data_IF_803592558013
#
_entry.id   IF_803592558013
#
_cell.length_a   1.000
_cell.length_b   1.000
_cell.length_c   1.000
_cell.angle_alpha   90.00
_cell.angle_beta   90.00
_cell.angle_gamma   90.00
#
_symmetry.space_group_name_H-M   'P 1'
#
loop_
_entity.id
_entity.type
_entity.pdbx_description
1 polymer ?
#
# COMPACT_ATOMS: atom_id res chain seq x y z
N UNK A 1 -3.42 5.91 11.01
CA UNK A 1 -2.98 4.99 11.30
C UNK A 1 -1.92 4.42 10.74
N UNK A 2 -0.92 3.78 10.25
CA UNK A 2 0.42 3.26 9.74
C UNK A 2 0.26 1.52 9.41
N UNK A 3 -0.06 1.90 8.25
CA UNK A 3 -0.05 0.25 7.02
C UNK A 3 1.43 0.24 6.67
N UNK A 4 1.37 -1.41 6.52
CA UNK A 4 2.37 -1.72 6.12
C UNK A 4 2.42 -1.57 4.32
N UNK A 5 3.36 -1.28 3.53
CA UNK A 5 3.34 -1.20 2.14
C UNK A 5 4.50 -1.93 1.44
N UNK A 6 4.46 -3.02 0.34
CA UNK A 6 5.27 -3.63 -0.06
C UNK A 6 5.37 -3.17 -1.36
N UNK A 7 6.87 -2.69 -1.91
CA UNK A 7 7.16 -2.29 -2.95
C UNK A 7 7.72 -2.92 -3.80
N UNK A 8 7.06 -3.54 -5.27
CA UNK A 8 8.33 -4.31 -6.18
C UNK A 8 8.85 -3.75 -7.45
N UNK A 9 9.70 -3.94 -7.90
CA UNK A 9 10.26 -3.19 -8.94
C UNK A 9 9.69 -4.20 -10.08
N UNK A 10 9.38 -3.55 -11.30
CA UNK A 10 8.77 -4.31 -12.64
C UNK A 10 10.09 -4.15 -13.17
N UNK A 11 9.86 -4.25 -14.50
CA UNK A 11 10.27 -3.85 -15.90
C UNK A 11 10.24 -2.31 -16.27
N UNK A 12 9.56 -1.65 -16.09
CA UNK A 12 9.90 -0.11 -16.64
C UNK A 12 8.99 0.58 -15.33
N UNK A 13 9.20 -0.13 -14.48
CA UNK A 13 8.04 0.92 -13.27
C UNK A 13 8.26 0.53 -11.84
N UNK A 14 7.47 0.73 -10.74
CA UNK A 14 7.46 0.35 -9.18
C UNK A 14 5.95 -0.05 -9.10
N UNK A 15 5.48 -0.68 -8.73
CA UNK A 15 4.27 -1.42 -8.38
C UNK A 15 3.92 -1.62 -6.71
N UNK A 16 3.07 -1.16 -6.03
CA UNK A 16 3.17 -0.88 -4.29
C UNK A 16 1.72 -1.24 -4.46
N UNK A 17 1.38 -2.45 -3.32
CA UNK A 17 0.16 -3.13 -2.37
C UNK A 17 0.26 -2.97 -1.07
N UNK A 18 -0.64 -2.70 -0.67
CA UNK A 18 -0.83 -2.94 1.58
C UNK A 18 -1.29 -4.14 1.83
N UNK A 19 -0.52 -4.78 2.30
CA UNK A 19 -1.35 -6.53 2.77
C UNK A 19 -2.31 -6.28 3.63
N UNK A 20 -2.55 -4.97 4.33
CA UNK A 20 -4.04 -5.09 5.38
C UNK A 20 -5.15 -4.23 4.37
N UNK A 21 -4.82 -3.68 3.15
CA UNK A 21 -6.03 -3.62 2.69
C UNK A 21 -6.08 -4.02 1.11
N UNK A 22 -6.63 -5.26 0.81
CA UNK A 22 -6.69 -5.41 -0.34
C UNK A 22 -7.20 -5.45 -1.68
N UNK A 23 -6.57 -4.52 -2.24
CA UNK A 23 -7.14 -4.03 -3.64
C UNK A 23 -6.40 -2.45 -3.85
N UNK A 24 -5.87 -1.95 -2.29
CA UNK A 24 -5.62 -1.35 -2.41
C UNK A 24 -3.95 -1.19 -3.04
N UNK A 25 -3.53 -0.49 -4.27
CA UNK A 25 -2.65 -0.52 -5.05
C UNK A 25 -2.44 0.95 -6.27
N UNK A 26 -1.10 0.83 -6.70
CA UNK A 26 -0.33 1.85 -6.80
C UNK A 26 0.55 1.39 -8.11
N UNK A 27 0.93 2.23 -9.14
CA UNK A 27 2.54 2.32 -10.18
C UNK A 27 2.98 3.53 -10.40
N UNK A 28 3.69 3.84 -10.33
CA UNK A 28 4.36 4.46 -10.55
C UNK A 28 6.25 4.38 -11.28
N UNK A 29 6.49 5.11 -11.97
CA UNK A 29 8.02 5.25 -12.92
C UNK A 29 8.98 5.09 -11.68
N UNK A 30 9.21 6.14 -10.69
CA UNK A 30 9.94 5.96 -9.23
C UNK A 30 9.45 5.28 -8.42
N UNK A 31 10.45 4.75 -6.97
CA UNK A 31 10.14 4.41 -5.95
C UNK A 31 9.19 6.09 -4.87
N UNK A 32 9.62 7.09 -5.34
CA UNK A 32 9.11 8.34 -4.78
C UNK A 32 7.52 8.45 -5.41
N UNK A 33 7.55 8.28 -6.26
CA UNK A 33 6.03 8.64 -7.46
C UNK A 33 4.88 7.23 -6.72
N UNK A 34 5.40 6.34 -6.75
CA UNK A 34 4.70 4.72 -5.98
C UNK A 34 4.47 5.25 -4.69
N UNK A 35 5.37 5.55 -3.78
CA UNK A 35 5.53 5.87 -2.55
C UNK A 35 4.22 6.80 -1.98
N UNK A 36 4.36 7.87 -3.21
CA UNK A 36 3.19 8.97 -3.05
C UNK A 36 1.57 8.63 -3.59
N UNK A 37 1.81 7.79 -4.55
CA UNK A 37 0.39 7.14 -5.30
C UNK A 37 -0.55 6.21 -4.25
N UNK A 38 0.54 5.31 -3.28
CA UNK A 38 -0.09 4.44 -2.72
C UNK A 38 -0.46 5.25 -1.34
N UNK A 39 -0.09 6.05 -0.73
CA UNK A 39 -0.29 7.28 0.20
C UNK A 39 -1.76 7.73 -0.03
N UNK A 40 -1.79 8.22 -1.06
CA UNK A 40 -3.32 9.22 -1.32
C UNK A 40 -4.44 8.04 -1.92
N UNK A 41 -3.99 6.17 -2.48
CA UNK A 41 -4.60 5.26 -2.85
C UNK A 41 -5.07 4.95 -1.43
N UNK A 42 -4.07 4.67 -0.37
CA UNK A 42 -4.64 4.44 1.36
C UNK A 42 -6.12 5.42 1.85
N UNK A 43 -5.60 6.94 1.66
CA UNK A 43 -6.22 7.72 2.33
C UNK A 43 -7.54 7.53 1.67
N UNK A 44 -8.00 7.44 0.38
CA UNK A 44 -9.24 7.53 -0.40
C UNK A 44 -9.83 6.38 -0.40
N UNK A 45 -9.40 5.11 -0.08
CA UNK A 45 -9.78 3.85 0.50
C UNK A 45 -10.55 3.67 1.50
N UNK A 46 -10.04 4.18 2.67
CA UNK A 46 -10.37 4.04 4.22
C UNK A 46 -11.51 5.50 4.29
N UNK A 47 -11.68 6.51 3.18
CA UNK A 47 -12.39 7.58 3.46
C UNK A 47 -13.45 7.21 2.51
N UNK A 48 -13.55 6.21 1.61
CA UNK A 48 -14.52 5.62 0.85
C UNK A 48 -15.15 4.49 2.20
N UNK A 49 -14.70 3.61 2.60
CA UNK A 49 -15.05 2.40 3.92
C UNK A 49 -15.88 3.34 4.98
N UNK A 50 -15.41 4.40 5.31
CA UNK A 50 -15.77 5.47 5.95
C UNK A 50 -17.51 5.67 5.64
N UNK A 51 -17.46 6.66 4.44
CA UNK A 51 -18.45 6.44 3.84
C UNK A 51 -19.64 6.05 3.55
N UNK A 52 -19.22 4.75 3.36
CA UNK A 52 -20.21 3.40 3.04
C UNK A 52 -20.36 2.74 4.49
N UNK A 53 -20.03 3.23 5.36
CA UNK A 53 -20.77 2.92 6.73
C UNK A 53 -19.80 1.53 7.33
N UNK A 54 -18.72 0.99 6.86
CA UNK A 54 -17.91 -0.29 6.53
C UNK A 54 -17.03 -0.07 7.62
N UNK A 55 -16.47 -1.28 8.32
CA UNK A 55 -15.28 -1.05 9.13
C UNK A 55 -14.11 -0.93 8.60
N UNK A 56 -13.24 -0.23 8.72
CA UNK A 56 -11.76 0.19 8.71
C UNK A 56 -11.30 -0.56 9.46
N UNK A 57 -10.19 -1.68 8.54
CA UNK A 57 -9.38 -2.90 9.12
C UNK A 57 -8.26 -2.24 9.81
N UNK A 58 -7.71 -2.95 10.78
CA UNK A 58 -6.84 -2.69 11.69
C UNK A 58 -5.24 -2.77 10.93
N UNK A 59 -4.42 -1.96 10.83
CA UNK A 59 -2.86 -2.17 10.56
C UNK A 59 -2.75 -3.42 11.71
N UNK A 60 -1.98 -4.84 10.51
CA UNK A 60 -1.90 -5.86 11.39
C UNK A 60 -0.72 -6.56 11.01
N UNK A 61 0.21 -5.92 9.67
CA UNK A 61 1.07 -6.74 8.97
C UNK A 61 2.47 -5.30 9.53
N UNK A 62 3.43 -7.09 10.25
CA UNK A 62 4.95 -6.84 10.29
C UNK A 62 5.53 -7.11 8.93
N UNK A 63 6.84 -6.08 8.95
CA UNK A 63 7.34 -6.68 7.58
C UNK A 63 8.71 -6.78 8.12
N UNK A 64 9.74 -7.81 7.83
CA UNK A 64 10.82 -8.14 8.20
C UNK A 64 11.40 -8.52 7.08
N UNK A 65 13.34 -8.01 6.93
CA UNK A 65 13.79 -8.25 5.63
C UNK A 65 14.43 -9.73 6.10
N UNK A 66 14.90 -10.70 5.72
CA UNK A 66 15.56 -12.24 5.88
C UNK A 66 16.77 -12.05 5.00
N UNK A 67 18.09 -11.78 5.47
CA UNK A 67 19.24 -12.09 4.29
C UNK A 67 19.18 -13.44 4.26
N UNK A 68 20.06 -13.79 2.60
CA UNK A 68 20.05 -15.26 2.16
C UNK A 68 20.93 -15.24 1.26
N UNK A 69 21.78 -16.10 1.42
CA UNK A 69 23.60 -16.50 0.76
C UNK A 69 23.62 -16.99 -0.65
#
# INVERSE_FOLDING_TARGET
MRYAIVIEKGQTSYGAYVPDLPGCVAVGETIEEVRELIHEAIEFHLEGLIEDGLSVPEPISTCEYVETH
#
